data_IF_325160462061
#
_entry.id   IF_325160462061
#
_cell.length_a   1.000
_cell.length_b   1.000
_cell.length_c   1.000
_cell.angle_alpha   90.00
_cell.angle_beta   90.00
_cell.angle_gamma   90.00
#
_symmetry.space_group_name_H-M   'P 1'
#
loop_
_entity.id
_entity.type
_entity.pdbx_description
1 polymer ?
#
# COMPACT_ATOMS: atom_id res chain seq x y z
N UNK A 1 18.54 -9.01 3.57
CA UNK A 1 17.17 -8.71 4.66
C UNK A 1 17.79 -7.68 5.32
N UNK A 2 18.62 -7.38 6.33
CA UNK A 2 18.76 -5.93 7.34
C UNK A 2 18.17 -5.01 6.57
N UNK A 3 18.75 -4.60 5.59
CA UNK A 3 18.63 -3.32 4.92
C UNK A 3 17.10 -3.19 4.49
N UNK A 4 16.25 -4.37 4.03
CA UNK A 4 14.96 -4.14 3.73
C UNK A 4 14.18 -3.38 5.09
N UNK A 5 14.35 -4.43 6.28
CA UNK A 5 13.54 -3.96 7.72
C UNK A 5 13.96 -2.67 8.05
N UNK A 6 15.33 -2.11 7.86
CA UNK A 6 15.40 -1.11 8.52
C UNK A 6 15.02 0.16 7.94
N UNK A 7 14.98 0.17 6.44
CA UNK A 7 14.07 1.34 5.43
C UNK A 7 12.65 1.11 6.08
N UNK A 8 12.06 -0.01 6.31
CA UNK A 8 10.52 -0.31 6.12
C UNK A 8 10.18 0.31 7.52
N UNK A 9 11.19 0.27 8.96
CA UNK A 9 11.10 0.59 10.45
C UNK A 9 11.68 2.57 9.90
N UNK A 10 12.44 3.26 9.43
CA UNK A 10 12.50 4.15 9.10
C UNK A 10 11.00 4.73 8.11
N UNK A 11 10.71 4.25 7.62
CA UNK A 11 9.67 4.13 6.97
C UNK A 11 8.31 4.63 7.69
N UNK A 12 7.63 3.86 8.63
CA UNK A 12 6.79 3.44 9.56
C UNK A 12 7.50 4.50 10.63
N UNK A 13 8.61 4.88 11.08
CA UNK A 13 8.55 5.98 11.86
C UNK A 13 8.57 7.14 11.72
N UNK A 14 8.24 7.07 10.36
CA UNK A 14 8.19 8.48 9.20
C UNK A 14 6.85 9.03 9.09
N UNK A 15 6.00 7.71 9.14
CA UNK A 15 4.40 7.97 8.89
C UNK A 15 3.60 7.63 9.88
N UNK A 16 3.07 8.86 9.79
CA UNK A 16 1.81 8.91 10.74
C UNK A 16 0.78 8.10 10.51
N UNK A 17 0.07 7.47 9.31
CA UNK A 17 -0.53 6.32 9.15
C UNK A 17 -0.38 5.37 8.98
N UNK A 18 1.07 4.97 8.83
CA UNK A 18 1.59 3.11 9.20
C UNK A 18 1.45 3.86 10.72
N UNK A 19 1.66 4.49 11.47
CA UNK A 19 1.72 4.32 13.33
C UNK A 19 0.67 3.76 13.94
N UNK A 20 -0.34 5.09 13.47
CA UNK A 20 -1.69 5.38 14.44
C UNK A 20 -3.12 5.30 13.34
N UNK A 21 -2.70 5.48 11.65
CA UNK A 21 -3.74 5.15 10.92
C UNK A 21 -4.71 3.58 11.32
N UNK A 22 -5.81 4.29 10.98
CA UNK A 22 -6.85 2.86 10.92
C UNK A 22 -6.67 2.52 9.83
N UNK A 23 -7.11 1.21 9.57
CA UNK A 23 -6.94 -0.15 8.38
C UNK A 23 -7.80 -0.44 7.77
N UNK A 24 -7.54 -0.23 6.39
CA UNK A 24 -9.03 -0.54 5.38
C UNK A 24 -8.45 -1.60 4.82
N UNK A 25 -9.00 -2.59 4.38
CA UNK A 25 -9.27 -3.37 3.38
C UNK A 25 -9.74 -3.67 2.04
N UNK A 26 -8.88 -3.45 1.08
CA UNK A 26 -9.63 -3.08 -0.08
C UNK A 26 -9.77 -4.11 -1.52
N UNK A 27 -8.76 -4.95 -1.11
CA UNK A 27 -8.82 -6.27 -1.72
C UNK A 27 -7.73 -7.32 -0.89
N UNK A 28 -8.29 -9.23 -0.95
CA UNK A 28 -8.31 -9.95 -0.46
C UNK A 28 -8.57 -11.12 -1.08
N UNK A 29 -7.93 -11.52 -2.23
CA UNK A 29 -8.08 -12.71 -2.55
C UNK A 29 -6.81 -13.55 -3.24
N UNK A 30 -6.73 -14.99 -3.17
CA UNK A 30 -5.69 -15.90 -3.43
C UNK A 30 -4.26 -15.72 -2.52
N UNK A 31 -3.41 -15.00 -2.93
CA UNK A 31 -1.82 -14.57 -2.70
C UNK A 31 -1.42 -13.44 -2.40
N UNK A 32 -3.08 -12.31 -2.45
CA UNK A 32 -2.96 -11.08 -2.70
C UNK A 32 -3.71 -10.37 -1.55
N UNK A 33 -2.74 -9.40 -0.58
CA UNK A 33 -3.80 -8.32 0.12
C UNK A 33 -3.26 -7.26 -0.12
N UNK A 34 -4.60 -6.06 -0.48
CA UNK A 34 -4.23 -4.60 -0.80
C UNK A 34 -4.85 -4.34 0.75
N UNK A 35 -4.64 -3.46 1.63
CA UNK A 35 -4.99 -2.43 2.44
C UNK A 35 -4.66 -1.01 2.35
N UNK A 36 -5.00 0.10 2.96
CA UNK A 36 -4.52 1.49 3.31
C UNK A 36 -4.86 1.44 4.61
N UNK A 37 -3.94 2.27 5.08
CA UNK A 37 -3.63 2.94 6.48
C UNK A 37 -4.17 4.40 5.94
N UNK A 38 -4.68 5.13 7.36
CA UNK A 38 -5.26 6.10 6.84
C UNK A 38 -5.29 6.75 8.44
N UNK A 39 -4.91 8.21 8.49
CA UNK A 39 -4.38 9.08 9.59
C UNK A 39 -4.45 10.47 9.11
N UNK A 40 -5.51 11.16 9.13
CA UNK A 40 -5.81 12.52 8.78
C UNK A 40 -5.95 12.77 6.57
N UNK A 41 -5.16 13.25 6.98
CA UNK A 41 -4.49 13.51 5.05
C UNK A 41 -3.55 12.88 4.87
N UNK A 42 -2.68 11.84 5.75
CA UNK A 42 -2.09 10.62 5.32
C UNK A 42 -2.48 9.69 4.79
N UNK A 43 -1.80 9.63 4.00
CA UNK A 43 -2.36 7.91 3.53
C UNK A 43 -1.29 6.63 2.83
N UNK A 44 -1.08 5.52 3.60
CA UNK A 44 -0.24 4.71 3.15
C UNK A 44 -1.20 3.45 2.45
N UNK A 45 -0.96 3.09 0.93
CA UNK A 45 -1.37 2.13 0.71
C UNK A 45 -0.26 1.03 1.06
N UNK A 46 -0.73 -0.45 1.20
CA UNK A 46 0.36 -1.66 1.37
C UNK A 46 -0.37 -2.38 0.52
N UNK A 47 0.27 -3.36 -0.48
CA UNK A 47 0.65 -4.63 -1.11
C UNK A 47 1.32 -5.43 -0.80
N UNK A 48 0.87 -6.95 -0.48
CA UNK A 48 1.57 -7.87 -0.39
C UNK A 48 1.17 -8.78 -1.33
N UNK A 49 1.65 -9.58 -2.54
CA UNK A 49 1.56 -10.38 -3.12
C UNK A 49 2.99 -11.51 -2.73
N UNK A 50 2.68 -12.98 -3.23
CA UNK A 50 2.89 -13.72 -2.66
C UNK A 50 3.03 -15.10 -3.48
N UNK A 51 2.22 -14.57 -4.38
CA UNK A 51 2.42 -15.63 -5.75
C UNK A 51 3.42 -14.49 -7.04
N UNK A 52 2.47 -15.10 -8.32
CA UNK A 52 3.11 -14.69 -9.35
C UNK A 52 3.04 -13.18 -9.02
N UNK A 53 3.74 -12.53 -10.36
CA UNK A 53 3.36 -10.85 -10.46
C UNK A 53 1.53 -10.99 -11.34
N UNK A 54 1.03 -9.95 -10.61
CA UNK A 54 -0.55 -9.71 -11.02
C UNK A 54 -0.50 -8.55 -10.81
N UNK A 55 -1.84 -7.93 -11.93
CA UNK A 55 -2.44 -7.05 -12.08
C UNK A 55 -3.59 -6.98 -10.86
N UNK A 56 -4.28 -5.91 -9.95
CA UNK A 56 -5.35 -5.84 -9.02
C UNK A 56 -6.17 -5.04 -9.39
N UNK A 57 -7.42 -4.83 -9.67
CA UNK A 57 -8.79 -4.31 -9.50
C UNK A 57 -8.78 -3.68 -8.28
N UNK A 58 -8.53 -2.20 -7.69
CA UNK A 58 -9.49 -2.08 -6.70
C UNK A 58 -10.59 -1.07 -7.15
N UNK A 59 -11.11 -1.54 -6.02
CA UNK A 59 -12.79 -0.41 -6.40
C UNK A 59 -12.61 0.83 -6.11
N UNK A 60 -12.99 1.67 -6.56
CA UNK A 60 -13.52 3.01 -6.27
C UNK A 60 -13.82 3.29 -4.93
N UNK A 61 -12.96 3.62 -4.08
CA UNK A 61 -12.19 3.96 -3.05
C UNK A 61 -12.36 5.84 -2.22
N UNK A 62 -13.20 6.30 -1.75
CA UNK A 62 -12.73 7.96 -1.32
C UNK A 62 -11.02 7.65 -0.66
N UNK A 63 -10.70 7.07 0.18
CA UNK A 63 -9.88 6.61 0.49
C UNK A 63 -8.38 6.76 -0.10
N UNK A 64 -8.56 6.11 -1.43
CA UNK A 64 -7.75 6.15 -3.01
C UNK A 64 -7.66 7.44 -3.32
N UNK A 65 -8.47 8.74 -3.29
CA UNK A 65 -8.51 9.81 -4.25
C UNK A 65 -7.35 10.81 -3.26
N UNK A 66 -6.87 10.83 -3.43
CA UNK A 66 -5.44 11.69 -3.39
C UNK A 66 -4.81 12.30 -4.91
N UNK A 67 -3.90 13.43 -4.95
CA UNK A 67 -3.34 13.85 -6.11
C UNK A 67 -2.24 13.22 -6.70
N UNK A 68 -1.94 11.68 -6.22
CA UNK A 68 -0.74 11.05 -6.59
C UNK A 68 -0.41 10.04 -5.35
N UNK A 69 0.03 9.02 -6.01
CA UNK A 69 1.00 7.62 -5.02
C UNK A 69 2.21 8.15 -5.12
N UNK A 70 3.12 7.84 -4.12
CA UNK A 70 4.50 7.77 -4.84
C UNK A 70 4.82 6.21 -4.11
N UNK A 71 5.55 5.23 -4.59
CA UNK A 71 5.80 4.26 -4.14
C UNK A 71 7.43 4.88 -2.95
N UNK A 72 7.20 4.28 -2.17
CA UNK A 72 8.35 4.24 -0.86
C UNK A 72 8.47 2.63 -0.62
N UNK A 73 8.69 1.69 -0.95
CA UNK A 73 9.00 0.85 -0.99
C UNK A 73 8.74 -0.51 -1.83
N UNK A 74 9.39 -1.50 -2.55
CA UNK A 74 9.29 -2.40 -3.09
C UNK A 74 9.03 -1.92 -4.83
N UNK A 75 8.20 -2.33 -5.93
CA UNK A 75 8.18 -2.40 -6.80
C UNK A 75 6.70 -2.18 -7.33
N UNK A 76 5.52 -1.95 -6.42
CA UNK A 76 4.69 -1.91 -7.09
C UNK A 76 3.64 -0.72 -7.56
N UNK A 77 3.21 -0.49 -8.52
CA UNK A 77 2.85 0.59 -9.17
C UNK A 77 1.40 0.54 -9.10
N UNK A 78 0.87 2.30 -8.46
CA UNK A 78 -0.72 2.78 -8.84
C UNK A 78 -1.16 3.20 -10.23
N UNK A 79 -2.08 2.49 -10.75
CA UNK A 79 -2.29 3.58 -12.19
C UNK A 79 -3.77 3.30 -12.51
N UNK A 80 -4.94 4.54 -12.40
CA UNK A 80 -6.07 4.56 -12.80
C UNK A 80 -6.63 3.35 -11.59
N UNK A 81 -6.73 3.04 -10.50
CA UNK A 81 -7.26 2.43 -9.54
C UNK A 81 -6.91 0.60 -10.08
N UNK A 82 -5.87 0.39 -11.15
CA UNK A 82 -5.29 -1.17 -11.52
C UNK A 82 -4.04 -0.74 -10.23
N UNK A 83 -3.25 -1.95 -9.44
CA UNK A 83 -2.16 -1.56 -8.79
C UNK A 83 -1.28 -3.29 -9.52
N UNK A 84 -0.31 -2.58 -10.36
CA UNK A 84 0.53 -4.15 -10.40
C UNK A 84 1.35 -4.31 -9.51
N UNK A 85 1.34 -5.44 -9.33
CA UNK A 85 2.08 -5.95 -8.05
C UNK A 85 2.91 -7.19 -8.92
N UNK A 86 4.20 -7.01 -8.23
CA UNK A 86 5.81 -7.90 -8.51
C UNK A 86 5.43 -9.38 -7.94
#
# INVERSE_FOLDING_TARGET
>A
MLALYQRMTKLRQRSLALRRGGCQALYAEGDVVVFVRVYQQQRALVAINRGEACEVALEASPLLNVAGWQCKTGRGTLAKGYLLCP
#
